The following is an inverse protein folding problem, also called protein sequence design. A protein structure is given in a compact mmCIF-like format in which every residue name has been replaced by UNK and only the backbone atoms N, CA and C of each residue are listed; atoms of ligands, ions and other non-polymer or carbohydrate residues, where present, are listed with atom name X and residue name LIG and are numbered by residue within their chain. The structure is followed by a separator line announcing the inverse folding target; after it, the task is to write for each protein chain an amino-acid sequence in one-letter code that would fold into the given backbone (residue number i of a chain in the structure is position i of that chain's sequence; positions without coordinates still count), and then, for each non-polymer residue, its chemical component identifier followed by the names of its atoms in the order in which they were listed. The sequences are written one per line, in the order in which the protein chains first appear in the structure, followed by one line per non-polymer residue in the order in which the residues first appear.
data_IF_600022556596
#
_entry.id   IF_600022556596
#
_cell.length_a   1.000
_cell.length_b   1.000
_cell.length_c   1.000
_cell.angle_alpha   90.00
_cell.angle_beta   90.00
_cell.angle_gamma   90.00
#
_symmetry.space_group_name_H-M   'P 1'
#
loop_
_entity.id
_entity.type
_entity.pdbx_description
1 polymer ?
#
# COMPACT_ATOMS: atom_id res chain seq x y z
N UNK A 1 -10.89 26.56 -11.48
CA UNK A 1 -10.60 25.36 -11.10
C UNK A 1 -11.55 24.09 -11.37
N UNK A 2 -10.74 23.36 -12.03
CA UNK A 2 -11.49 22.04 -12.56
C UNK A 2 -12.05 21.08 -11.47
N UNK A 3 -13.42 20.24 -11.22
CA UNK A 3 -13.41 19.31 -10.57
C UNK A 3 -12.34 18.14 -11.42
N UNK A 4 -11.90 17.67 -10.00
CA UNK A 4 -10.89 16.52 -10.29
C UNK A 4 -11.58 15.44 -9.22
N UNK A 5 -11.89 14.08 -10.40
CA UNK A 5 -11.96 13.15 -9.45
C UNK A 5 -11.03 11.93 -9.56
N UNK A 6 -10.60 11.53 -8.31
CA UNK A 6 -9.04 10.75 -8.58
C UNK A 6 -9.66 9.51 -7.59
N UNK A 7 -9.50 8.40 -8.21
CA UNK A 7 -9.12 6.74 -7.64
C UNK A 7 -8.00 5.94 -7.56
N UNK A 8 -7.82 5.58 -6.03
CA UNK A 8 -6.69 4.68 -6.22
C UNK A 8 -7.02 3.21 -5.45
N UNK A 9 -6.25 2.64 -5.87
CA UNK A 9 -6.23 0.91 -5.71
C UNK A 9 -5.20 0.15 -5.26
N UNK A 10 -5.17 -0.92 -5.05
CA UNK A 10 -4.19 -1.78 -5.00
C UNK A 10 -3.27 -1.94 -6.56
N UNK A 11 -2.25 -2.32 -6.85
CA UNK A 11 -1.25 -2.10 -7.82
C UNK A 11 -1.72 -3.81 -8.34
N UNK A 12 -2.16 -4.56 -7.39
CA UNK A 12 -2.36 -6.04 -7.49
C UNK A 12 -3.42 -6.48 -6.75
N UNK A 13 -3.93 -7.60 -6.79
CA UNK A 13 -5.36 -8.15 -5.86
C UNK A 13 -5.20 -9.48 -5.40
N UNK A 14 -5.09 -10.39 -4.32
CA UNK A 14 -5.30 -11.64 -4.11
C UNK A 14 -6.52 -11.83 -4.32
N UNK A 15 -6.10 -13.12 -4.71
CA UNK A 15 -7.72 -13.98 -5.39
C UNK A 15 -8.38 -14.64 -3.92
N UNK A 16 -10.05 -14.75 -3.80
CA UNK A 16 -10.37 -15.60 -2.79
C UNK A 16 -11.00 -17.18 -3.44
N UNK A 17 -10.51 -17.84 -2.37
CA UNK A 17 -10.75 -19.10 -2.64
C UNK A 17 -12.05 -19.70 -2.01
N UNK A 18 -13.07 -20.59 -2.86
CA UNK A 18 -14.52 -21.35 -2.68
C UNK A 18 -15.06 -20.32 -1.69
N UNK A 19 -15.28 -20.19 -0.08
CA UNK A 19 -16.03 -19.55 0.07
C UNK A 19 -15.32 -18.40 1.19
N UNK A 20 -13.94 -18.23 1.08
CA UNK A 20 -13.08 -17.40 1.40
C UNK A 20 -13.09 -15.77 1.22
N UNK A 21 -13.32 -15.26 1.58
CA UNK A 21 -13.55 -13.52 0.59
C UNK A 21 -12.12 -12.78 1.34
N UNK A 22 -10.84 -12.82 -0.16
CA UNK A 22 -10.10 -11.67 0.46
C UNK A 22 -10.19 -10.45 -0.51
N UNK A 23 -10.80 -9.49 0.62
CA UNK A 23 -11.03 -7.93 0.22
C UNK A 23 -9.71 -7.09 -0.28
N UNK A 24 -9.99 -6.62 -1.70
CA UNK A 24 -9.19 -5.82 -2.36
C UNK A 24 -8.18 -4.70 -0.94
N UNK A 25 -6.90 -4.61 -1.11
CA UNK A 25 -6.41 -4.45 0.30
C UNK A 25 -4.68 -3.46 -0.02
N UNK A 26 -4.99 -2.46 -0.23
CA UNK A 26 -5.93 -1.50 0.42
C UNK A 26 -6.90 -1.48 -0.29
N UNK A 27 -8.26 -1.16 0.36
CA UNK A 27 -9.83 -1.01 -0.39
C UNK A 27 -9.43 0.20 -1.06
N UNK A 28 -10.31 0.12 -2.52
CA UNK A 28 -10.24 1.13 -3.12
C UNK A 28 -10.74 2.34 -2.50
N UNK A 29 -10.51 3.65 -3.17
CA UNK A 29 -10.43 4.89 -2.55
C UNK A 29 -11.25 5.94 -3.59
N UNK A 30 -12.33 6.87 -3.63
CA UNK A 30 -12.29 8.00 -4.41
C UNK A 30 -12.26 9.44 -3.58
N UNK A 31 -11.77 9.76 -4.25
CA UNK A 31 -11.27 11.55 -4.06
C UNK A 31 -11.88 12.60 -4.77
N UNK A 32 -13.24 13.55 -4.81
CA UNK A 32 -13.54 14.05 -5.19
C UNK A 32 -13.36 15.83 -4.75
N UNK A 33 -12.31 16.51 -5.56
CA UNK A 33 -11.77 17.55 -5.64
C UNK A 33 -12.17 18.47 -5.91
N UNK A 34 -13.07 19.44 -5.76
CA UNK A 34 -13.89 20.14 -5.91
C UNK A 34 -13.61 21.60 -6.38
N UNK A 35 -12.33 22.66 -5.81
CA UNK A 35 -12.29 23.72 -5.13
C UNK A 35 -13.31 24.29 -4.60
N UNK A 36 -13.86 25.75 -5.35
CA UNK A 36 -14.80 26.42 -4.82
C UNK A 36 -16.25 26.15 -5.04
N UNK A 37 -16.26 24.28 -5.76
CA UNK A 37 -17.52 24.00 -5.90
C UNK A 37 -17.69 23.24 -4.69
N UNK A 38 -17.02 22.67 -3.91
CA UNK A 38 -17.21 21.85 -2.98
C UNK A 38 -18.28 21.95 -2.14
N UNK A 39 -18.39 22.94 -1.85
CA UNK A 39 -19.80 23.40 -0.75
C UNK A 39 -21.22 22.51 -1.87
N UNK A 40 -21.46 23.28 -2.70
CA UNK A 40 -21.80 22.66 -3.78
C UNK A 40 -22.42 21.15 -4.06
N UNK A 41 -21.41 20.61 -4.58
CA UNK A 41 -20.78 19.51 -4.88
C UNK A 41 -21.82 18.53 -3.40
N UNK A 42 -21.46 18.96 -2.11
CA UNK A 42 -21.44 18.30 -1.04
C UNK A 42 -22.96 18.35 -0.89
N UNK A 43 -23.65 19.34 -0.79
CA UNK A 43 -25.13 19.58 -1.04
C UNK A 43 -25.95 18.38 -1.83
N UNK A 44 -25.36 18.25 -3.38
CA UNK A 44 -25.92 17.30 -3.87
C UNK A 44 -25.78 16.15 -3.01
N UNK A 45 -25.08 15.60 -2.61
CA UNK A 45 -24.57 14.20 -1.91
C UNK A 45 -24.56 13.35 -3.12
N UNK A 46 -23.24 13.37 -3.49
CA UNK A 46 -22.65 12.54 -4.74
C UNK A 46 -22.51 10.91 -4.27
N UNK A 47 -22.94 10.16 -4.85
CA UNK A 47 -22.29 9.00 -4.28
C UNK A 47 -22.00 8.41 -5.99
N UNK A 48 -20.93 6.85 -5.64
CA UNK A 48 -20.05 6.70 -6.45
C UNK A 48 -20.46 4.90 -6.39
N UNK A 49 -20.37 4.45 -7.61
CA UNK A 49 -20.48 2.44 -7.58
C UNK A 49 -19.19 2.23 -8.45
N UNK A 50 -18.73 1.51 -7.67
CA UNK A 50 -17.71 0.39 -8.31
C UNK A 50 -17.84 -1.03 -8.62
N UNK A 51 -17.95 -1.15 -9.63
CA UNK A 51 -17.59 -2.91 -9.98
C UNK A 51 -16.37 -3.43 -10.12
N UNK A 52 -15.95 -5.00 -10.17
CA UNK A 52 -14.94 -5.59 -10.36
C UNK A 52 -15.61 -6.08 -11.93
N UNK A 53 -14.40 -5.77 -12.74
CA UNK A 53 -14.77 -5.84 -14.63
C UNK A 53 -13.67 -7.18 -14.95
N UNK A 54 -14.68 -8.72 -15.11
CA UNK A 54 -13.43 -9.33 -15.87
C UNK A 54 -13.46 -9.11 -17.47
N UNK A 55 -12.10 -9.12 -18.10
CA UNK A 55 -12.65 -9.28 -19.29
C UNK A 55 -12.87 -10.19 -20.71
N UNK A 56 -13.70 -11.05 -19.77
CA UNK A 56 -14.21 -12.45 -20.30
C UNK A 56 -15.69 -12.25 -20.42
N UNK A 57 -15.98 -11.66 -19.66
CA UNK A 57 -17.28 -11.45 -19.50
C UNK A 57 -18.35 -10.48 -20.63
N UNK A 58 -17.94 -10.58 -22.08
CA UNK A 58 -18.70 -9.92 -22.82
C UNK A 58 -19.55 -10.54 -23.45
N UNK A 59 -20.87 -10.71 -22.43
CA UNK A 59 -22.35 -11.33 -23.04
C UNK A 59 -23.53 -10.44 -21.91
N UNK A 60 -24.45 -10.80 -23.01
CA UNK A 60 -25.38 -9.77 -22.87
C UNK A 60 -26.35 -10.35 -21.37
N UNK A 61 -25.40 -11.14 -20.81
CA UNK A 61 -25.71 -11.37 -18.87
C UNK A 61 -24.12 -11.32 -18.08
N UNK A 62 -23.48 -9.70 -18.71
CA UNK A 62 -22.42 -9.35 -18.02
C UNK A 62 -22.59 -9.43 -16.90
N UNK A 63 -23.41 -9.64 -16.05
CA UNK A 63 -23.50 -8.71 -14.61
C UNK A 63 -22.05 -8.51 -13.91
N UNK A 64 -22.12 -7.46 -13.74
CA UNK A 64 -21.15 -6.63 -12.74
C UNK A 64 -21.30 -7.67 -11.41
N UNK A 65 -20.15 -8.57 -11.33
CA UNK A 65 -20.40 -10.05 -10.51
C UNK A 65 -20.78 -9.58 -9.08
N UNK A 66 -20.02 -8.58 -8.99
CA UNK A 66 -20.17 -7.24 -7.30
C UNK A 66 -19.50 -5.80 -7.85
N UNK A 67 -20.92 -5.10 -7.64
CA UNK A 67 -20.75 -4.04 -7.53
C UNK A 67 -20.92 -3.39 -5.80
N UNK A 68 -20.53 -2.12 -5.85
CA UNK A 68 -20.32 -1.52 -4.59
C UNK A 68 -21.01 -0.51 -4.38
N UNK A 69 -21.83 0.40 -4.11
CA UNK A 69 -22.11 1.53 -3.75
C UNK A 69 -21.77 2.68 -2.53
N UNK A 70 -20.94 3.67 -2.85
CA UNK A 70 -20.94 4.40 -2.01
C UNK A 70 -21.25 5.89 -1.91
N UNK A 71 -21.32 6.63 -0.91
CA UNK A 71 -21.54 7.55 -0.74
C UNK A 71 -20.10 8.61 -0.77
N UNK A 72 -20.15 9.76 -0.60
CA UNK A 72 -19.23 10.67 -0.37
C UNK A 72 -19.59 11.53 1.39
N UNK A 73 -18.07 11.45 1.69
CA UNK A 73 -18.48 11.95 3.20
C UNK A 73 -17.94 13.25 3.03
N UNK A 74 -17.75 14.14 4.02
CA UNK A 74 -17.96 15.49 3.98
C UNK A 74 -16.43 16.34 3.25
N UNK A 75 -15.37 15.00 3.31
CA UNK A 75 -14.01 15.25 2.93
C UNK A 75 -14.37 14.95 1.22
N UNK A 76 -15.33 14.56 0.94
CA UNK A 76 -15.77 13.76 -0.40
C UNK A 76 -15.00 12.77 -0.77
N UNK A 77 -14.91 11.86 -0.19
CA UNK A 77 -14.01 10.82 -0.15
C UNK A 77 -14.85 9.58 -0.10
N UNK A 78 -14.78 8.37 -0.64
CA UNK A 78 -15.49 6.87 -0.12
C UNK A 78 -14.28 5.79 0.58
N UNK A 79 -14.58 5.02 0.14
CA UNK A 79 -13.83 3.27 0.37
C UNK A 79 -14.76 2.42 -0.32
N UNK A 80 -14.02 1.20 -1.26
CA UNK A 80 -14.81 0.30 -0.76
C UNK A 80 -13.94 -0.84 -0.29
N UNK A 81 -14.87 -1.39 0.47
CA UNK A 81 -14.45 -2.25 1.29
C UNK A 81 -14.39 -4.22 1.13
N UNK A 82 -15.26 -3.99 0.53
CA UNK A 82 -16.20 -5.64 0.40
C UNK A 82 -15.84 -5.87 -1.04
N UNK A 83 -14.85 -5.51 -1.88
CA UNK A 83 -14.81 -6.03 -3.01
C UNK A 83 -13.33 -6.74 -3.20
N UNK A 84 -13.56 -8.13 -3.95
CA UNK A 84 -13.16 -8.93 -3.66
C UNK A 84 -12.79 -9.94 -5.33
N UNK A 85 -11.75 -10.26 -5.71
CA UNK A 85 -11.69 -11.06 -6.89
C UNK A 85 -11.67 -12.58 -6.09
N UNK A 86 -12.54 -13.55 -6.87
CA UNK A 86 -12.65 -14.70 -7.33
C UNK A 86 -12.11 -15.57 -8.50
N UNK A 87 -10.98 -16.82 -7.90
CA UNK A 87 -10.77 -17.59 -8.80
C UNK A 87 -11.99 -18.69 -9.74
N UNK A 88 -13.02 -18.32 -10.23
CA UNK A 88 -13.62 -18.80 -10.21
C UNK A 88 -13.27 -20.67 -11.36
N UNK A 89 -13.50 -21.51 -11.42
CA UNK A 89 -12.84 -22.88 -11.90
C UNK A 89 -12.79 -22.94 -13.56
N UNK A 90 -13.11 -21.91 -14.18
CA UNK A 90 -13.08 -21.83 -15.56
C UNK A 90 -12.44 -20.42 -16.27
N UNK A 91 -12.59 -19.64 -15.00
CA UNK A 91 -11.65 -17.87 -15.44
C UNK A 91 -10.05 -18.08 -15.18
N UNK A 92 -10.04 -18.16 -16.74
CA UNK A 92 -8.51 -18.05 -17.04
C UNK A 92 -7.89 -16.71 -17.02
N UNK A 93 -8.55 -15.45 -16.36
CA UNK A 93 -8.00 -14.37 -16.59
C UNK A 93 -7.33 -13.78 -15.44
N UNK A 94 -5.99 -13.80 -15.65
CA UNK A 94 -4.90 -13.03 -14.87
C UNK A 94 -5.02 -11.57 -14.24
N UNK A 95 -6.17 -10.80 -14.94
CA UNK A 95 -6.41 -9.42 -14.49
C UNK A 95 -7.60 -9.06 -14.33
N UNK A 96 -8.73 -8.03 -13.45
CA UNK A 96 -9.30 -7.57 -14.03
C UNK A 96 -9.22 -6.13 -13.60
N UNK A 97 -10.49 -5.23 -13.98
CA UNK A 97 -10.74 -3.89 -13.88
C UNK A 97 -11.11 -3.45 -12.72
N UNK A 98 -11.47 -2.24 -12.17
CA UNK A 98 -12.24 -1.99 -11.44
C UNK A 98 -13.23 -0.21 -12.60
N UNK A 99 -14.45 -0.79 -12.50
CA UNK A 99 -15.13 -0.11 -12.88
C UNK A 99 -15.74 0.96 -11.89
N UNK A 100 -15.82 2.79 -12.09
CA UNK A 100 -16.13 3.71 -10.99
C UNK A 100 -17.20 4.30 -11.90
N UNK A 101 -18.43 4.40 -11.59
CA UNK A 101 -19.54 5.26 -12.14
C UNK A 101 -19.66 6.34 -10.85
N UNK A 102 -20.05 7.42 -11.49
CA UNK A 102 -20.27 8.53 -10.35
C UNK A 102 -21.48 9.33 -10.84
N UNK A 103 -22.15 9.60 -9.76
CA UNK A 103 -23.25 10.42 -9.78
C UNK A 103 -23.91 11.54 -9.14
N UNK A 104 -24.03 12.31 -9.25
CA UNK A 104 -24.62 13.70 -8.77
C UNK A 104 -24.99 13.91 -7.41
N UNK A 105 -25.93 12.98 -7.30
CA UNK A 105 -26.88 12.74 -6.10
C UNK A 105 -27.42 11.16 -6.38
N UNK A 106 -28.51 10.41 -5.03
CA UNK A 106 -28.83 9.06 -5.45
C UNK A 106 -30.20 8.88 -6.08
N UNK A 107 -30.80 10.12 -6.48
CA UNK A 107 -31.97 10.36 -7.66
C UNK A 107 -31.34 10.72 -8.98
N UNK A 108 -30.13 10.42 -9.04
CA UNK A 108 -29.52 10.31 -10.44
C UNK A 108 -29.90 9.02 -11.41
N UNK A 109 -30.35 8.90 -12.21
CA UNK A 109 -30.76 7.77 -13.11
C UNK A 109 -29.92 7.28 -13.95
N UNK A 110 -28.54 8.38 -14.46
CA UNK A 110 -27.25 8.21 -15.14
C UNK A 110 -26.22 9.14 -14.41
N UNK A 111 -24.86 8.22 -14.88
CA UNK A 111 -24.08 8.64 -13.97
C UNK A 111 -23.51 9.84 -14.93
N UNK A 112 -22.94 10.72 -13.98
CA UNK A 112 -22.09 11.72 -14.54
C UNK A 112 -20.62 11.43 -15.37
N UNK A 113 -20.36 10.55 -14.69
CA UNK A 113 -18.86 9.64 -15.07
C UNK A 113 -18.72 8.76 -14.81
N UNK A 114 -18.15 7.95 -15.59
CA UNK A 114 -17.61 6.72 -15.75
C UNK A 114 -16.26 6.77 -16.56
N UNK A 115 -15.13 5.43 -15.44
CA UNK A 115 -14.08 5.72 -15.69
C UNK A 115 -13.87 3.82 -15.08
N UNK A 116 -12.57 3.57 -15.70
CA UNK A 116 -12.02 2.45 -15.85
C UNK A 116 -10.60 2.48 -15.43
N UNK A 117 -10.16 1.48 -14.04
CA UNK A 117 -8.64 1.20 -13.86
C UNK A 117 -7.97 0.50 -15.46
N UNK A 118 -6.72 0.84 -15.06
CA UNK A 118 -6.24 -0.07 -15.83
C UNK A 118 -5.89 -1.59 -15.56
N UNK A 119 -5.86 -2.59 -16.18
CA UNK A 119 -5.79 -4.03 -15.94
C UNK A 119 -5.02 -4.32 -14.16
N UNK A 120 -5.38 -5.01 -13.54
CA UNK A 120 -5.47 -5.15 -12.24
C UNK A 120 -4.80 -6.55 -12.11
N UNK A 121 -3.40 -7.00 -11.97
CA UNK A 121 -3.00 -8.44 -11.61
C UNK A 121 -3.46 -9.00 -10.46
N UNK A 122 -4.11 -10.27 -10.86
CA UNK A 122 -4.68 -11.07 -9.88
C UNK A 122 -3.10 -12.31 -9.16
N UNK A 123 -3.29 -12.14 -8.17
CA UNK A 123 -2.13 -13.15 -7.59
C UNK A 123 -2.94 -13.77 -6.55
N UNK A 124 -2.32 -15.55 -6.27
CA UNK A 124 -2.80 -16.53 -5.35
C UNK A 124 -2.36 -16.20 -4.10
N UNK A 125 -0.85 -15.97 -3.83
CA UNK A 125 0.15 -15.74 -2.76
C UNK A 125 0.95 -14.98 -2.58
N UNK A 126 0.60 -13.47 -2.34
CA UNK A 126 2.20 -13.20 -1.86
C UNK A 126 3.32 -13.54 -1.86
N UNK A 127 4.62 -13.51 -3.13
CA UNK A 127 5.45 -14.00 -2.79
C UNK A 127 6.52 -13.91 -1.15
N UNK A 128 6.48 -15.14 -0.76
CA UNK A 128 7.53 -15.05 0.39
C UNK A 128 9.00 -15.12 0.07
N UNK A 129 9.40 -15.63 -0.98
CA UNK A 129 10.63 -15.30 -1.51
C UNK A 129 10.83 -13.60 -2.16
N UNK A 130 11.63 -13.55 -1.88
CA UNK A 130 12.14 -12.05 -2.81
C UNK A 130 12.28 -12.79 -4.84
N UNK A 131 11.19 -11.57 -5.34
CA UNK A 131 10.97 -12.43 -6.59
C UNK A 131 12.36 -12.31 -7.45
N UNK A 132 12.93 -13.32 -8.08
CA UNK A 132 14.00 -13.20 -9.04
C UNK A 132 13.65 -12.30 -10.02
N UNK A 133 14.32 -11.23 -10.63
CA UNK A 133 15.14 -10.65 -11.49
C UNK A 133 14.11 -10.53 -12.70
N UNK A 134 13.12 -11.35 -13.01
CA UNK A 134 12.59 -11.78 -14.28
C UNK A 134 10.93 -11.11 -14.20
N UNK A 135 10.22 -10.85 -12.99
CA UNK A 135 9.09 -10.61 -12.63
C UNK A 135 8.82 -8.82 -12.54
N UNK A 136 9.46 -7.93 -13.03
CA UNK A 136 8.99 -6.71 -12.51
C UNK A 136 7.71 -6.13 -12.46
N UNK A 137 6.66 -6.65 -13.10
CA UNK A 137 5.65 -6.13 -12.10
C UNK A 137 5.07 -6.62 -10.54
N UNK A 138 6.04 -7.18 -10.33
CA UNK A 138 6.17 -7.86 -8.48
C UNK A 138 7.33 -7.32 -7.64
N UNK A 139 7.77 -6.05 -8.19
CA UNK A 139 8.74 -5.51 -7.64
C UNK A 139 7.79 -3.90 -7.31
N UNK A 140 8.87 -2.82 -6.02
CA UNK A 140 8.15 -1.60 -5.98
C UNK A 140 9.76 -1.26 -6.43
N UNK A 141 9.32 0.03 -7.53
CA UNK A 141 10.00 0.45 -8.77
C UNK A 141 9.78 2.20 -7.53
N UNK A 142 11.58 3.06 -7.53
CA UNK A 142 11.52 4.16 -7.63
C UNK A 142 10.60 4.66 -8.37
N UNK A 143 10.24 5.75 -7.47
CA UNK A 143 8.94 6.71 -8.03
C UNK A 143 7.50 6.04 -8.34
N UNK A 144 7.49 4.49 -7.62
CA UNK A 144 6.29 4.10 -7.79
C UNK A 144 4.85 5.10 -6.10
N UNK A 145 3.62 4.68 -6.45
CA UNK A 145 3.05 5.29 -5.17
C UNK A 145 2.60 3.73 -4.66
N UNK A 146 2.66 3.56 -3.19
CA UNK A 146 2.41 2.87 -2.57
C UNK A 146 1.57 3.04 -1.12
N UNK A 147 1.21 2.17 -0.71
CA UNK A 147 0.64 2.37 0.67
C UNK A 147 1.23 0.83 1.55
N UNK A 148 0.91 1.44 2.98
CA UNK A 148 1.82 0.36 3.83
C UNK A 148 0.65 0.16 5.17
N UNK A 149 0.47 -1.04 5.16
CA UNK A 149 -0.52 -1.74 6.18
C UNK A 149 0.05 -2.62 7.12
N UNK A 150 -0.24 -2.38 8.34
CA UNK A 150 0.11 -3.00 9.98
C UNK A 150 -1.14 -4.16 10.13
N UNK A 151 -0.88 -5.22 9.79
CA UNK A 151 -2.02 -6.53 10.15
C UNK A 151 -1.60 -7.39 11.43
N UNK A 152 -2.07 -7.24 12.48
CA UNK A 152 -1.71 -8.10 13.64
C UNK A 152 -2.60 -9.46 13.27
N UNK A 153 -1.69 -10.62 13.36
CA UNK A 153 -2.80 -12.02 13.58
C UNK A 153 -3.55 -12.23 12.45
N UNK A 154 -3.53 -11.66 11.38
CA UNK A 154 -4.04 -11.72 10.41
C UNK A 154 -5.78 -11.10 10.78
N UNK A 155 -5.70 -9.88 11.68
CA UNK A 155 -7.26 -9.52 12.07
C UNK A 155 -7.46 -8.46 10.91
N UNK A 156 -8.44 -8.51 10.01
CA UNK A 156 -8.86 -7.67 9.18
C UNK A 156 -9.42 -6.24 9.17
N UNK A 157 -9.83 -6.03 10.59
CA UNK A 157 -10.76 -5.21 11.29
C UNK A 157 -9.89 -4.44 12.14
N UNK A 158 -8.83 -4.68 12.43
CA UNK A 158 -7.89 -4.13 13.18
C UNK A 158 -6.33 -3.47 12.24
N UNK A 159 -6.67 -3.72 11.25
CA UNK A 159 -5.57 -3.30 10.19
C UNK A 159 -5.70 -1.88 10.00
N UNK A 160 -4.11 -1.38 10.58
CA UNK A 160 -3.92 0.18 10.61
C UNK A 160 -3.42 0.03 9.59
N UNK A 161 -3.67 1.62 8.62
CA UNK A 161 -2.43 1.91 7.26
C UNK A 161 -1.58 3.26 7.48
N UNK A 162 -0.93 3.51 7.34
CA UNK A 162 -0.24 4.69 6.76
C UNK A 162 -1.25 5.92 6.53
N UNK A 163 -1.17 6.47 7.20
CA UNK A 163 -2.15 8.17 6.73
C UNK A 163 -1.26 9.26 6.99
N UNK A 164 -1.86 10.09 6.36
CA UNK A 164 -1.83 11.78 6.43
C UNK A 164 -2.77 12.15 7.17
N UNK A 165 -2.98 12.90 8.24
CA UNK A 165 -3.84 13.54 9.12
C UNK A 165 -3.34 14.85 9.58
N UNK A 166 -3.87 16.00 9.98
CA UNK A 166 -3.59 16.86 10.73
C UNK A 166 -2.43 17.09 10.03
N UNK A 167 -1.91 17.39 9.15
CA UNK A 167 -0.02 17.69 8.43
C UNK A 167 0.36 16.46 8.86
N UNK A 168 0.32 15.65 9.78
CA UNK A 168 1.25 14.92 10.23
C UNK A 168 1.28 13.29 9.67
N UNK A 169 2.11 12.49 9.80
CA UNK A 169 2.35 11.10 8.79
C UNK A 169 2.17 9.91 10.30
N UNK A 170 0.53 9.50 10.29
CA UNK A 170 0.33 8.07 11.09
C UNK A 170 -0.18 6.81 10.99
N UNK A 171 -0.25 6.25 12.07
CA UNK A 171 -0.83 4.86 11.52
C UNK A 171 -2.56 5.23 11.80
N UNK A 172 -3.91 4.78 10.60
CA UNK A 172 -5.02 4.92 11.54
C UNK A 172 -6.02 3.47 10.79
N UNK A 173 -6.75 3.12 11.52
CA UNK A 173 -7.68 2.09 11.08
C UNK A 173 -8.86 2.57 10.48
N UNK A 174 -8.77 1.80 8.91
CA UNK A 174 -10.01 2.29 7.99
C UNK A 174 -9.55 3.34 7.39
N UNK A 175 -8.75 4.57 7.21
CA UNK A 175 -8.07 5.11 6.37
C UNK A 175 -6.76 4.80 6.00
N UNK A 176 -6.49 4.99 4.66
CA UNK A 176 -4.74 4.81 4.45
C UNK A 176 -4.56 6.12 3.31
N UNK A 177 -3.44 6.13 3.17
CA UNK A 177 -2.79 7.32 2.46
C UNK A 177 -1.60 6.72 1.03
N UNK A 178 -1.67 6.77 -0.01
CA UNK A 178 -0.97 6.78 -1.37
C UNK A 178 0.29 7.40 -0.71
N UNK A 179 1.67 6.94 -0.90
CA UNK A 179 3.10 7.38 -1.16
C UNK A 179 3.94 7.08 -2.12
N UNK A 180 4.11 8.34 -2.82
CA UNK A 180 5.82 8.08 -3.63
C UNK A 180 6.68 7.17 -3.18
N UNK A 181 6.86 6.07 -3.04
CA UNK A 181 8.72 6.29 -2.51
C UNK A 181 9.51 6.63 -3.50
N UNK A 182 10.54 6.94 -2.87
CA UNK A 182 11.83 7.95 -3.61
C UNK A 182 13.09 7.50 -2.82
N UNK A 183 14.02 6.64 -3.64
CA UNK A 183 15.49 6.92 -3.24
C UNK A 183 16.23 7.49 -2.84
N UNK A 184 16.82 8.15 -1.94
CA UNK A 184 17.64 8.85 -1.77
C UNK A 184 19.06 8.90 -2.49
N UNK A 185 19.62 7.87 -3.00
CA UNK A 185 20.49 8.01 -3.52
C UNK A 185 19.64 6.86 -5.20
N UNK A 186 18.89 7.26 -6.22
CA UNK A 186 18.36 6.86 -6.73
C UNK A 186 19.35 6.59 -7.77
N UNK A 187 19.58 5.38 -8.84
CA UNK A 187 20.37 4.97 -10.06
C UNK A 187 19.90 5.68 -11.24
N UNK A 188 20.65 5.70 -12.01
CA UNK A 188 20.00 6.65 -13.13
C UNK A 188 19.05 6.12 -14.26
N UNK A 189 18.26 4.89 -13.80
CA UNK A 189 17.28 4.58 -14.19
C UNK A 189 15.96 4.08 -13.63
N UNK A 190 14.89 3.97 -14.22
CA UNK A 190 13.89 3.04 -13.03
C UNK A 190 13.83 1.89 -13.00
N UNK A 191 14.09 1.86 -11.12
CA UNK A 191 15.28 0.89 -10.69
C UNK A 191 14.18 0.16 -9.46
N UNK A 192 14.26 -1.16 -9.33
CA UNK A 192 13.73 -1.66 -8.07
C UNK A 192 13.76 -1.09 -6.94
N UNK A 193 13.10 -0.80 -5.61
CA UNK A 193 13.92 -0.04 -4.34
C UNK A 193 14.41 -1.89 -3.62
N UNK A 194 15.57 -1.87 -3.20
CA UNK A 194 16.16 -2.66 -2.72
C UNK A 194 16.41 -2.80 -1.09
N UNK A 195 15.72 -4.03 -0.74
CA UNK A 195 16.81 -4.11 0.78
C UNK A 195 17.75 -3.34 1.23
N UNK A 196 17.57 -2.57 2.54
CA UNK A 196 18.66 -1.67 2.54
C UNK A 196 18.78 -0.35 2.09
N UNK A 197 18.30 -0.09 1.14
CA UNK A 197 17.85 1.93 0.14
C UNK A 197 17.47 2.55 1.24
N UNK A 198 18.06 3.53 1.48
CA UNK A 198 17.54 5.33 2.09
C UNK A 198 16.54 5.52 0.87
N UNK A 199 15.15 5.80 1.81
CA UNK A 199 14.16 5.72 0.97
C UNK A 199 13.34 7.33 1.16
N UNK A 200 12.49 7.96 1.37
CA UNK A 200 11.29 9.10 1.56
C UNK A 200 10.55 8.59 0.79
N UNK A 201 9.42 8.37 2.18
CA UNK A 201 7.53 8.44 1.43
C UNK A 201 7.32 9.78 1.48
N UNK A 202 6.82 10.19 -0.21
CA UNK A 202 6.14 11.38 0.24
C UNK A 202 4.10 11.42 -0.67
N UNK A 203 3.75 11.72 0.13
CA UNK A 203 2.09 11.53 0.18
C UNK A 203 1.74 11.93 -1.23
N UNK A 204 0.70 11.65 -2.21
CA UNK A 204 0.82 11.66 -3.32
C UNK A 204 -0.32 13.21 -3.29
N UNK A 205 -0.49 13.55 -2.15
CA UNK A 205 -1.73 14.50 -2.32
C UNK A 205 -1.25 16.00 -1.77
N UNK A 206 -0.82 15.32 -0.61
CA UNK A 206 -0.19 16.71 0.38
C UNK A 206 0.91 17.35 0.13
N UNK A 207 2.01 16.35 -0.38
CA UNK A 207 3.56 16.50 -0.59
C UNK A 207 4.15 16.36 0.69
N UNK A 208 3.43 16.11 2.17
CA UNK A 208 4.14 15.72 3.26
C UNK A 208 4.31 14.29 3.21
N UNK A 209 5.95 14.59 3.79
CA UNK A 209 7.15 13.24 3.36
C UNK A 209 7.91 13.23 4.89
N UNK A 210 8.33 11.98 4.95
CA UNK A 210 8.84 11.22 5.72
C UNK A 210 10.18 11.82 5.95
N UNK A 211 11.11 11.59 7.12
CA UNK A 211 12.36 11.79 7.30
C UNK A 211 12.90 10.95 6.58
N UNK A 212 14.30 10.67 6.40
CA UNK A 212 14.81 9.81 5.51
C UNK A 212 14.77 8.55 6.41
N UNK A 213 14.51 7.34 5.40
CA UNK A 213 13.97 6.00 6.26
C UNK A 213 14.94 4.86 5.75
N UNK A 214 15.09 3.80 6.14
CA UNK A 214 15.94 2.53 5.23
C UNK A 214 14.94 1.25 5.38
N UNK A 215 14.23 0.90 4.67
CA UNK A 215 13.74 -0.44 4.04
C UNK A 215 14.63 -1.50 4.25
N UNK A 216 14.17 -2.55 5.66
CA UNK A 216 14.55 -3.96 5.72
C UNK A 216 13.43 -4.71 5.80
N UNK A 217 13.63 -5.95 5.63
CA UNK A 217 13.20 -7.14 5.43
C UNK A 217 12.21 -7.97 6.37
N UNK A 218 11.47 -8.04 6.52
CA UNK A 218 11.13 -9.13 7.70
C UNK A 218 10.53 -10.47 7.29
N UNK A 219 11.22 -11.20 8.08
CA UNK A 219 10.98 -12.79 7.66
C UNK A 219 11.01 -13.58 9.21
N UNK A 220 9.50 -14.27 9.66
CA UNK A 220 9.60 -14.88 10.40
C UNK A 220 10.02 -14.00 12.16
N UNK A 221 9.48 -12.74 11.69
CA UNK A 221 9.30 -12.11 13.02
C UNK A 221 10.77 -11.41 12.97
N UNK A 222 12.10 -11.75 12.10
CA UNK A 222 13.17 -10.78 12.01
C UNK A 222 13.35 -10.10 11.12
N UNK A 223 13.82 -8.75 11.63
CA UNK A 223 14.45 -8.04 10.73
C UNK A 223 16.05 -8.61 9.67
N UNK A 224 15.88 -8.36 8.67
CA UNK A 224 17.32 -8.69 8.12
C UNK A 224 17.88 -7.71 7.49
N UNK A 225 19.36 -7.61 8.18
CA UNK A 225 20.01 -6.51 7.88
C UNK A 225 21.04 -6.67 6.92
N UNK A 226 21.05 -7.59 6.42
CA UNK A 226 21.57 -8.42 5.09
C UNK A 226 20.98 -8.31 4.04
N UNK A 227 20.06 -8.41 3.54
CA UNK A 227 18.62 -8.65 2.82
C UNK A 227 19.62 -7.75 1.69
N UNK A 228 19.97 -8.48 0.85
CA UNK A 228 19.92 -7.42 -0.90
C UNK A 228 19.67 -7.95 -1.71
N UNK A 229 17.99 -7.49 -1.96
CA UNK A 229 17.28 -7.99 -3.22
C UNK A 229 16.31 -7.04 -2.92
N UNK A 230 15.61 -7.59 -4.08
CA UNK A 230 13.98 -6.20 -4.49
C UNK A 230 13.14 -6.20 -3.40
N UNK A 231 12.49 -5.22 -2.94
CA UNK A 231 11.35 -5.33 -2.78
C UNK A 231 10.08 -5.61 -3.36
N UNK A 232 9.31 -6.72 -3.23
CA UNK A 232 8.37 -7.02 -3.64
C UNK A 232 6.70 -6.46 -3.04
N UNK A 233 5.98 -6.88 -3.97
CA UNK A 233 4.89 -6.41 -3.68
C UNK A 233 4.29 -7.12 -2.38
N UNK A 234 3.55 -6.81 -1.33
CA UNK A 234 2.73 -7.63 -0.30
C UNK A 234 3.60 -8.07 0.53
N UNK A 235 4.78 -7.77 0.67
CA UNK A 235 6.34 -8.31 1.54
C UNK A 235 6.01 -7.35 2.55
N UNK A 236 6.43 -7.63 3.85
CA UNK A 236 6.56 -7.15 5.18
C UNK A 236 8.03 -6.85 5.17
N UNK A 237 7.93 -5.38 5.71
CA UNK A 237 8.85 -4.69 6.23
C UNK A 237 8.94 -3.90 7.14
N UNK A 238 10.37 -3.23 7.46
CA UNK A 238 10.32 -2.11 8.63
C UNK A 238 10.73 -1.08 8.28
N UNK A 239 10.85 -0.03 8.76
CA UNK A 239 11.60 1.33 8.10
C UNK A 239 11.83 1.88 9.56
N UNK A 240 13.43 1.70 9.28
CA UNK A 240 14.50 2.41 10.37
C UNK A 240 14.69 3.58 10.25
N UNK A 241 15.18 4.34 11.08
CA UNK A 241 15.50 5.89 11.29
C UNK A 241 17.38 5.28 10.83
N UNK A 242 18.17 6.11 9.95
CA UNK A 242 19.52 5.78 9.89
C UNK A 242 20.31 5.86 11.11
N UNK A 243 19.85 7.48 11.83
CA UNK A 243 20.46 7.49 13.31
C UNK A 243 20.44 6.70 14.62
N UNK A 244 19.99 5.75 14.20
CA UNK A 244 19.42 4.90 15.58
C UNK A 244 20.36 3.71 15.48
N UNK A 245 21.50 3.64 14.53
CA UNK A 245 22.49 3.03 14.51
C UNK A 245 23.58 3.70 14.86
N UNK A 246 23.81 4.93 15.65
CA UNK A 246 24.26 5.46 16.31
C UNK A 246 24.15 5.52 18.02
N UNK A 247 22.79 5.69 18.18
CA UNK A 247 22.66 5.20 19.87
C UNK A 247 22.80 4.12 19.93
N UNK A 248 22.93 3.12 19.51
CA UNK A 248 22.89 1.83 19.55
C UNK A 248 24.76 1.07 19.94
N UNK A 249 25.70 2.61 19.44
CA UNK A 249 26.95 2.26 19.17
C UNK A 249 27.62 3.27 20.12
N UNK A 250 27.11 4.20 21.13
CA UNK A 250 27.03 4.98 21.92
C UNK A 250 26.76 4.09 23.24
N UNK A 251 25.77 3.45 23.63
CA UNK A 251 25.58 2.77 24.67
C UNK A 251 27.13 2.10 24.92
N UNK A 252 27.64 1.36 24.24
CA UNK A 252 28.48 -0.05 24.36
C UNK A 252 29.78 1.27 24.57
N UNK A 253 30.39 2.27 24.58
CA UNK A 253 30.99 3.26 24.77
C UNK A 253 31.08 3.42 26.14
N UNK A 254 30.10 3.97 27.03
CA UNK A 254 29.84 4.21 28.13
C UNK A 254 29.70 3.25 29.41
N UNK A 255 30.97 2.67 29.46
CA UNK A 255 30.94 1.97 30.77
C UNK A 255 32.43 1.18 29.82
N UNK A 256 33.28 1.81 30.98
CA UNK A 256 34.28 1.08 31.40
C UNK A 256 35.83 2.15 31.90
N UNK A 257 35.21 2.76 32.95
CA UNK A 257 36.34 3.37 34.07
C UNK A 257 36.50 2.03 35.40
N UNK A 258 37.10 1.49 35.26
CA UNK A 258 37.45 0.76 36.35
C UNK A 258 38.04 -0.54 36.36
N UNK A 259 39.44 -0.23 36.51
CA UNK A 259 40.55 -1.37 36.74
C UNK A 259 40.01 -2.98 37.02
N UNK A 260 40.30 -3.73 36.06
CA UNK A 260 40.40 -4.76 36.44
C UNK A 260 41.05 -6.09 35.67
N UNK A 261 41.87 -7.19 35.19
CA UNK A 261 42.96 -7.34 34.43
C UNK A 261 41.92 -9.14 34.22
N UNK A 262 41.40 -9.06 33.03
CA UNK A 262 41.16 -10.44 31.63
C UNK A 262 40.42 -9.88 30.73
N UNK A 263 40.85 -9.86 29.02
CA UNK A 263 40.61 -9.77 27.74
C UNK A 263 39.05 -10.41 27.91
N UNK A 264 38.42 -9.75 27.36
CA UNK A 264 36.78 -10.32 26.72
C UNK A 264 37.21 -10.86 25.80
N UNK A 265 37.56 -12.11 25.17
CA UNK A 265 37.19 -12.91 23.63
C UNK A 265 36.60 -11.76 22.85
N UNK A 266 37.27 -11.85 21.66
CA UNK A 266 36.27 -10.93 20.84
C UNK A 266 34.87 -12.35 20.58
N UNK A 267 33.77 -11.76 20.60
CA UNK A 267 32.86 -12.78 20.12
C UNK A 267 32.18 -11.95 19.14
N UNK A 268 32.82 -12.51 17.89
CA UNK A 268 32.10 -12.76 16.28
C UNK A 268 30.90 -11.69 16.19
N UNK A 269 30.84 -10.53 15.54
CA UNK A 269 29.64 -9.88 14.77
C UNK A 269 28.99 -10.97 14.01
N UNK A 270 27.62 -11.66 14.71
CA UNK A 270 27.09 -12.23 13.54
C UNK A 270 25.40 -12.63 13.94
N UNK A 271 24.95 -11.56 13.69
CA UNK A 271 23.14 -11.47 14.37
C UNK A 271 22.84 -10.48 12.75
N UNK A 272 23.32 -11.51 12.00
CA UNK A 272 22.53 -11.17 10.64
C UNK A 272 20.68 -10.87 10.46
N UNK A 273 20.18 -10.88 12.03
CA UNK A 273 18.93 -11.02 12.17
C UNK A 273 18.35 -10.53 13.55
N UNK A 274 17.86 -9.64 13.85
CA UNK A 274 17.30 -9.09 15.03
C UNK A 274 15.86 -9.17 15.21
N UNK A 275 15.35 -9.62 16.40
CA UNK A 275 14.37 -9.91 16.24
C UNK A 275 13.29 -8.41 16.50
N UNK A 276 11.93 -8.69 15.72
CA UNK A 276 10.86 -7.27 15.86
C UNK A 276 9.07 -7.69 16.15
N UNK A 277 9.31 -6.63 16.77
CA UNK A 277 7.76 -6.52 17.47
C UNK A 277 6.91 -6.42 16.17
N UNK A 278 5.79 -7.02 15.73
CA UNK A 278 4.60 -7.25 15.23
C UNK A 278 4.04 -5.84 14.93
N UNK A 279 3.82 -4.80 16.07
CA UNK A 279 3.65 -3.46 16.12
C UNK A 279 4.53 -2.76 15.17
N UNK A 280 5.50 -2.83 14.72
CA UNK A 280 6.49 -1.52 14.35
C UNK A 280 6.51 -2.25 12.38
N UNK A 281 5.91 -3.66 12.28
CA UNK A 281 6.35 -4.17 10.84
C UNK A 281 5.05 -3.68 10.05
N UNK A 282 4.86 -3.55 8.55
CA UNK A 282 4.24 -2.75 7.62
C UNK A 282 4.54 -4.27 6.47
N UNK A 283 3.23 -4.19 5.97
CA UNK A 283 2.89 -4.83 4.34
C UNK A 283 3.17 -3.72 3.26
N UNK A 284 4.23 -3.47 2.50
CA UNK A 284 4.13 -2.59 1.24
C UNK A 284 3.04 -3.31 0.49
N UNK A 285 2.36 -2.36 -0.16
CA UNK A 285 1.40 -2.46 -1.99
C UNK A 285 1.38 -1.38 -2.23
N UNK A 286 2.02 -1.87 -3.89
CA UNK A 286 2.22 -0.95 -4.80
C UNK A 286 0.67 -0.12 -5.21
N UNK A 287 0.58 0.98 -5.42
CA UNK A 287 -1.04 1.78 -5.82
C UNK A 287 -1.19 2.19 -7.17
N UNK A 288 -2.22 1.85 -7.57
CA UNK A 288 -2.61 2.26 -8.85
C UNK A 288 -3.49 3.70 -8.41
N UNK A 289 -3.05 4.75 -9.57
CA UNK A 289 -4.18 5.64 -9.70
C UNK A 289 -4.70 6.06 -11.16
N UNK A 290 -5.81 6.13 -11.22
CA UNK A 290 -6.32 7.26 -12.08
C UNK A 290 -7.51 8.31 -11.81
N UNK A 291 -7.14 9.38 -13.01
CA UNK A 291 -7.73 10.76 -13.07
C UNK A 291 -8.93 10.97 -13.75
N UNK A 292 -9.38 11.52 -13.59
CA UNK A 292 -10.71 12.60 -13.92
C UNK A 292 -10.72 14.05 -14.16
#
# INVERSE_FOLDING_TARGET
QMTTIRCWHGAIAQKSYGIEKRYLCPPPMVHVSAGVNAKQIRAEQPHVTMSVIHEKVTGPQGENLMEQDCSLDDNLKCSFRNLHVTGTGSDSSKLFKLGLQVYLNKHSTMPTAIMDSNPIPIISKPSKKTAKAGNASCFILNGMSVSLLNRINAQTVRTKYMAVDNNAICAKIGSWSSFTIKMVKPPPAPSPVLYGSEIVLINDLTGIMTDRLIIRKVENGKVSRSGSGPVSQMQKIVLEHPDREDEMMNEDEAEFNGQNNSMPRRVARSQDSVAVDDFVCWTIAGIGMYIY
#
